data_IF_266231353230
#
_entry.id   IF_266231353230
#
_cell.length_a   1.000
_cell.length_b   1.000
_cell.length_c   1.000
_cell.angle_alpha   90.00
_cell.angle_beta   90.00
_cell.angle_gamma   90.00
#
_symmetry.space_group_name_H-M   'P 1'
#
loop_
_entity.id
_entity.type
_entity.pdbx_description
1 polymer ?
#
# COMPACT_ATOMS: atom_id res chain seq x y z
N UNK A 1 -10.93 -23.59 20.03
CA UNK A 1 -10.66 -24.88 19.22
C UNK A 1 -9.10 -24.59 19.70
N UNK A 2 -8.32 -25.86 19.37
CA UNK A 2 -7.11 -25.86 19.95
C UNK A 2 -5.98 -25.08 19.06
N UNK A 3 -4.50 -24.31 19.75
CA UNK A 3 -4.36 -23.53 19.03
C UNK A 3 -3.33 -23.98 17.67
N UNK A 4 -3.37 -24.96 17.44
CA UNK A 4 -3.39 -25.44 15.96
C UNK A 4 -3.74 -25.65 14.83
N UNK A 5 -5.33 -25.85 15.52
CA UNK A 5 -6.65 -25.56 14.26
C UNK A 5 -6.61 -24.02 14.17
N UNK A 6 -6.38 -23.07 15.12
CA UNK A 6 -6.51 -21.94 14.83
C UNK A 6 -5.18 -20.94 14.16
N UNK A 7 -4.12 -21.60 14.34
CA UNK A 7 -3.19 -20.97 13.12
C UNK A 7 -3.43 -21.69 11.76
N UNK A 8 -3.53 -23.12 11.17
CA UNK A 8 -3.87 -23.55 10.39
C UNK A 8 -5.41 -22.23 9.64
N UNK A 9 -6.42 -22.62 10.25
CA UNK A 9 -7.17 -21.60 10.00
C UNK A 9 -6.84 -20.00 9.62
N UNK A 10 -5.89 -19.64 10.51
CA UNK A 10 -5.42 -17.92 9.98
C UNK A 10 -4.59 -18.02 9.20
N UNK A 11 -3.86 -19.20 8.23
CA UNK A 11 -3.58 -19.31 7.25
C UNK A 11 -3.65 -19.41 6.33
N UNK A 12 -4.87 -20.43 6.43
CA UNK A 12 -6.14 -20.50 5.24
C UNK A 12 -6.33 -19.10 4.96
N UNK A 13 -6.81 -18.12 6.05
CA UNK A 13 -7.37 -17.39 5.36
C UNK A 13 -6.90 -15.80 5.24
N UNK A 14 -5.58 -15.79 5.80
CA UNK A 14 -4.40 -15.07 4.99
C UNK A 14 -3.91 -15.32 3.54
N UNK A 15 -4.06 -16.36 3.09
CA UNK A 15 -3.33 -17.11 1.87
C UNK A 15 -4.74 -16.93 0.74
N UNK A 16 -6.02 -16.60 0.85
CA UNK A 16 -7.20 -16.57 0.48
C UNK A 16 -7.07 -14.91 0.25
N UNK A 17 -7.43 -14.21 1.64
CA UNK A 17 -7.50 -12.91 1.20
C UNK A 17 -6.16 -12.14 0.30
N UNK A 18 -4.75 -12.21 0.88
CA UNK A 18 -3.62 -11.60 0.41
C UNK A 18 -3.04 -12.33 -1.11
N UNK A 19 -3.80 -13.47 -1.73
CA UNK A 19 -3.08 -14.10 -3.13
C UNK A 19 -4.19 -14.72 -3.90
N UNK A 20 -5.58 -15.50 -3.04
CA UNK A 20 -6.54 -15.89 -3.84
C UNK A 20 -7.17 -14.72 -4.53
N UNK A 21 -7.96 -13.33 -3.15
CA UNK A 21 -8.57 -12.07 -3.83
C UNK A 21 -7.69 -11.15 -5.28
N UNK A 22 -6.55 -11.33 -5.46
CA UNK A 22 -5.77 -10.71 -6.39
C UNK A 22 -5.52 -11.34 -7.42
N UNK A 23 -5.27 -12.61 -7.40
CA UNK A 23 -5.47 -13.52 -8.71
C UNK A 23 -6.85 -13.59 -9.23
N UNK A 24 -8.15 -13.27 -8.28
CA UNK A 24 -9.40 -13.19 -8.75
C UNK A 24 -9.59 -12.08 -9.91
N UNK A 25 -8.86 -10.95 -8.77
CA UNK A 25 -9.29 -9.65 -9.78
C UNK A 25 -8.08 -9.91 -11.09
N UNK A 26 -6.91 -10.66 -11.24
CA UNK A 26 -6.04 -10.49 -11.97
C UNK A 26 -6.42 -11.46 -13.41
N UNK A 27 -7.92 -12.43 -13.11
CA UNK A 27 -8.04 -13.01 -14.11
C UNK A 27 -9.50 -12.51 -14.57
N UNK A 28 -10.33 -11.47 -13.99
CA UNK A 28 -11.35 -11.01 -14.27
C UNK A 28 -11.66 -9.59 -14.51
N UNK A 29 -10.41 -9.18 -15.79
CA UNK A 29 -10.33 -8.11 -15.84
C UNK A 29 -11.74 -7.28 -16.37
N UNK A 30 -12.74 -7.85 -16.96
CA UNK A 30 -13.87 -7.26 -16.99
C UNK A 30 -15.18 -7.07 -16.14
N UNK A 31 -15.02 -8.03 -15.15
CA UNK A 31 -15.98 -7.85 -14.20
C UNK A 31 -16.35 -7.08 -13.39
N UNK A 32 -14.92 -6.74 -12.60
CA UNK A 32 -14.67 -5.50 -11.60
C UNK A 32 -13.43 -4.93 -11.76
N UNK A 33 -13.75 -3.43 -11.98
CA UNK A 33 -12.34 -2.98 -11.53
C UNK A 33 -12.05 -2.93 -10.03
N UNK A 34 -10.66 -2.70 -10.08
CA UNK A 34 -10.22 -2.95 -8.74
C UNK A 34 -10.57 -1.86 -7.43
N UNK A 35 -11.29 -1.02 -7.80
CA UNK A 35 -11.57 0.16 -6.95
C UNK A 35 -12.65 -0.11 -6.66
N UNK A 36 -13.86 -0.63 -6.65
CA UNK A 36 -15.16 -1.15 -6.72
C UNK A 36 -15.12 -2.06 -5.57
N UNK A 37 -14.08 -3.56 -5.82
CA UNK A 37 -14.09 -4.56 -4.59
C UNK A 37 -13.06 -3.54 -3.05
N UNK A 38 -12.28 -2.58 -3.09
CA UNK A 38 -11.55 -2.31 -2.14
C UNK A 38 -12.47 -1.73 -1.27
N UNK A 39 -13.95 -1.42 -1.48
CA UNK A 39 -14.63 -1.02 -0.56
C UNK A 39 -15.49 -2.24 0.77
N UNK A 40 -16.06 -3.73 -0.21
CA UNK A 40 -16.12 -4.21 0.28
C UNK A 40 -15.01 -4.86 1.16
N UNK A 41 -13.71 -5.03 0.81
CA UNK A 41 -12.59 -5.25 1.07
C UNK A 41 -12.61 -5.06 2.77
N UNK A 42 -12.23 -3.46 2.62
CA UNK A 42 -12.24 -2.84 3.70
C UNK A 42 -13.08 -3.04 4.83
N UNK A 43 -14.53 -3.00 4.64
CA UNK A 43 -15.24 -3.38 5.52
C UNK A 43 -15.18 -4.62 5.76
N UNK A 44 -15.31 -5.76 5.36
CA UNK A 44 -14.66 -6.85 6.07
C UNK A 44 -13.48 -6.90 6.78
N UNK A 45 -12.77 -5.98 6.53
CA UNK A 45 -11.29 -6.26 6.97
C UNK A 45 -11.98 -5.14 8.83
N UNK A 46 -12.56 -4.30 8.36
CA UNK A 46 -13.26 -3.94 9.70
C UNK A 46 -14.06 -4.71 10.53
N UNK A 47 -15.10 -5.38 9.81
CA UNK A 47 -15.31 -6.28 10.78
C UNK A 47 -14.85 -7.45 11.83
N UNK A 48 -13.45 -7.73 10.76
CA UNK A 48 -12.26 -8.45 11.34
C UNK A 48 -11.56 -8.13 12.73
N UNK A 49 -11.27 -6.41 12.38
CA UNK A 49 -10.89 -5.84 13.36
C UNK A 49 -11.37 -5.21 14.74
N UNK A 50 -12.92 -5.10 14.32
CA UNK A 50 -13.57 -5.17 15.92
C UNK A 50 -13.40 -6.48 16.42
N UNK A 51 -13.33 -7.56 16.40
CA UNK A 51 -12.86 -8.97 16.70
C UNK A 51 -11.74 -9.36 17.07
N UNK A 52 -10.78 -8.51 17.11
CA UNK A 52 -9.59 -8.65 17.52
C UNK A 52 -9.25 -7.56 18.75
N UNK A 53 -8.96 -8.38 20.13
CA UNK A 53 -8.88 -7.71 21.40
C UNK A 53 -7.95 -7.07 21.31
N UNK A 54 -7.13 -6.70 20.45
CA UNK A 54 -5.46 -6.10 20.79
C UNK A 54 -5.88 -4.67 19.85
N UNK A 55 -7.22 -4.54 19.12
CA UNK A 55 -7.40 -3.28 18.19
C UNK A 55 -8.05 -1.83 19.21
N UNK A 56 -7.75 -1.01 18.73
CA UNK A 56 -8.42 0.19 19.65
C UNK A 56 -8.61 1.10 18.26
N UNK A 57 -10.00 1.49 17.64
CA UNK A 57 -10.02 2.99 16.71
C UNK A 57 -8.97 4.07 16.84
N UNK A 58 -9.02 4.10 18.12
CA UNK A 58 -8.10 5.36 18.27
C UNK A 58 -6.56 5.33 17.39
N UNK A 59 -6.10 3.78 17.36
CA UNK A 59 -4.69 3.81 16.46
C UNK A 59 -4.74 4.23 14.80
N UNK A 60 -5.69 4.24 14.33
CA UNK A 60 -5.65 4.38 13.02
C UNK A 60 -5.59 6.00 12.71
N UNK A 61 -5.85 6.66 13.43
CA UNK A 61 -5.87 8.39 13.56
C UNK A 61 -4.74 8.80 14.29
N UNK A 62 -4.13 7.64 15.18
CA UNK A 62 -3.15 8.17 15.89
C UNK A 62 -1.36 8.69 15.57
N UNK A 63 -1.34 9.32 15.34
CA UNK A 63 0.33 10.60 14.90
C UNK A 63 1.27 10.39 16.05
N UNK A 64 2.06 8.94 15.99
CA UNK A 64 2.81 8.31 16.90
C UNK A 64 4.43 8.64 16.32
N UNK A 65 4.76 10.03 15.93
CA UNK A 65 6.51 10.69 15.35
C UNK A 65 6.76 11.36 15.95
N UNK A 66 8.01 10.93 16.08
CA UNK A 66 9.41 11.79 16.77
C UNK A 66 9.61 12.79 16.01
N UNK A 67 10.49 14.00 15.86
CA UNK A 67 10.56 14.91 15.02
C UNK A 67 12.03 14.16 14.59
N UNK A 68 12.87 13.26 14.74
CA UNK A 68 13.75 12.56 14.58
C UNK A 68 13.20 11.52 13.25
N UNK A 69 12.46 10.45 13.63
CA UNK A 69 11.93 10.08 12.53
C UNK A 69 11.23 10.78 11.50
N UNK A 70 10.29 11.48 11.90
CA UNK A 70 9.75 12.56 10.61
C UNK A 70 11.22 13.42 9.64
N UNK A 71 11.93 13.58 10.19
CA UNK A 71 13.28 14.26 9.42
C UNK A 71 13.97 13.27 8.70
N UNK A 72 14.34 12.01 9.27
CA UNK A 72 14.57 11.24 8.59
C UNK A 72 13.83 10.20 7.28
N UNK A 73 12.54 10.20 7.63
CA UNK A 73 12.08 9.84 6.52
C UNK A 73 11.49 11.00 5.40
N UNK A 74 11.56 12.22 6.12
CA UNK A 74 11.76 13.27 4.92
C UNK A 74 12.76 13.47 4.42
N UNK A 75 13.89 13.37 4.40
CA UNK A 75 15.37 13.19 3.61
C UNK A 75 15.46 11.91 2.62
N UNK A 76 14.66 10.90 3.16
CA UNK A 76 13.98 9.43 1.89
C UNK A 76 13.00 9.89 1.06
N UNK A 77 11.91 10.80 1.35
CA UNK A 77 11.32 11.13 0.69
C UNK A 77 11.99 12.16 -0.40
N UNK A 78 12.74 12.84 -0.14
CA UNK A 78 13.44 13.98 -1.03
C UNK A 78 14.61 13.14 -1.86
N UNK A 79 15.69 12.19 -1.49
CA UNK A 79 15.93 11.75 -2.17
C UNK A 79 15.49 10.18 -3.23
N UNK A 80 14.58 10.11 -2.26
CA UNK A 80 13.24 9.16 -3.87
C UNK A 80 12.72 10.10 -4.99
N UNK A 81 12.81 11.41 -4.26
CA UNK A 81 11.83 12.05 -5.19
C UNK A 81 12.91 12.45 -6.39
N UNK A 82 14.06 12.80 -6.23
CA UNK A 82 15.01 13.31 -6.62
C UNK A 82 15.96 12.57 -7.64
N UNK A 83 15.66 10.93 -7.09
CA UNK A 83 16.06 9.68 -8.09
C UNK A 83 14.99 9.38 -9.16
N UNK A 84 13.67 9.57 -8.59
CA UNK A 84 12.54 9.24 -9.30
C UNK A 84 12.47 10.05 -10.68
N UNK A 85 12.36 11.56 -10.05
CA UNK A 85 12.32 12.41 -11.71
C UNK A 85 13.99 12.24 -12.24
N UNK A 86 14.97 12.17 -11.66
CA UNK A 86 16.28 11.93 -12.49
C UNK A 86 15.78 10.54 -13.13
N UNK A 87 15.47 9.64 -13.11
CA UNK A 87 15.17 7.97 -13.62
C UNK A 87 14.26 8.84 -14.71
N UNK A 88 13.17 9.43 -14.74
CA UNK A 88 12.26 9.22 -15.79
C UNK A 88 12.97 10.85 -16.91
N UNK A 89 13.69 11.58 -16.36
CA UNK A 89 14.73 12.44 -16.80
C UNK A 89 15.32 12.20 -17.78
N UNK A 90 16.00 11.28 -17.45
CA UNK A 90 17.39 10.60 -18.59
C UNK A 90 16.88 9.45 -19.41
N UNK A 91 15.82 8.30 -18.79
CA UNK A 91 15.15 7.41 -19.36
C UNK A 91 14.29 7.09 -20.03
N UNK A 92 12.98 8.73 -19.64
CA UNK A 92 11.79 7.84 -20.21
C UNK A 92 11.52 9.54 -20.28
N UNK A 93 11.48 10.44 -20.78
CA UNK A 93 11.89 11.96 -20.58
C UNK A 93 10.43 12.19 -21.48
N UNK A 94 9.83 11.56 -22.32
CA UNK A 94 8.29 11.77 -23.12
C UNK A 94 7.70 11.59 -21.88
N UNK A 95 7.58 11.08 -20.98
CA UNK A 95 6.33 10.75 -19.90
C UNK A 95 6.73 11.77 -18.62
N UNK A 96 7.66 12.70 -18.55
CA UNK A 96 7.66 13.56 -17.62
C UNK A 96 7.15 14.59 -17.49
N UNK A 97 5.98 14.20 -16.23
CA UNK A 97 5.08 15.28 -15.86
C UNK A 97 3.91 14.99 -17.54
N UNK A 98 4.10 13.91 -17.77
CA UNK A 98 2.56 13.57 -18.66
C UNK A 98 1.39 14.35 -18.61
N UNK A 99 0.83 13.12 -17.03
CA UNK A 99 -0.26 13.54 -16.34
C UNK A 99 -0.51 14.96 -15.94
N UNK A 100 0.16 15.44 -15.12
CA UNK A 100 -0.26 16.80 -14.80
C UNK A 100 -0.23 17.69 -15.43
N UNK A 101 0.74 17.67 -17.15
CA UNK A 101 0.28 18.52 -18.15
C UNK A 101 -0.91 18.18 -19.03
N UNK A 102 -1.17 16.67 -19.42
CA UNK A 102 -2.26 16.61 -20.27
C UNK A 102 -3.51 16.50 -19.66
N UNK A 103 -3.27 16.34 -18.28
CA UNK A 103 -4.73 15.86 -17.32
C UNK A 103 -4.67 16.61 -15.97
N UNK A 104 -4.57 17.96 -15.64
CA UNK A 104 -4.19 18.49 -14.63
C UNK A 104 -5.13 18.40 -13.54
N UNK A 105 -6.51 18.52 -13.90
CA UNK A 105 -7.69 18.04 -12.85
C UNK A 105 -7.99 16.96 -12.71
N UNK A 106 -7.09 15.62 -13.63
CA UNK A 106 -7.12 14.14 -12.96
C UNK A 106 -6.14 13.94 -11.96
N UNK A 107 -4.76 14.53 -12.37
CA UNK A 107 -3.63 14.94 -11.45
C UNK A 107 -4.09 15.41 -10.21
N UNK A 108 -4.93 16.78 -9.85
CA UNK A 108 -5.34 17.21 -8.44
C UNK A 108 -6.81 16.01 -8.19
N UNK A 109 -6.81 15.44 -8.38
CA UNK A 109 -7.98 14.72 -8.10
C UNK A 109 -7.67 13.37 -6.87
N UNK A 110 -6.12 12.84 -8.18
CA UNK A 110 -5.34 12.40 -7.23
C UNK A 110 -4.54 12.60 -6.54
N UNK A 111 -4.52 14.35 -6.28
CA UNK A 111 -3.66 14.35 -4.84
C UNK A 111 -4.17 14.86 -4.18
N UNK A 112 -5.79 15.03 -4.11
CA UNK A 112 -6.38 15.12 -3.38
C UNK A 112 -7.59 13.73 -2.53
N UNK A 113 -7.63 12.63 -3.17
CA UNK A 113 -8.39 11.83 -2.80
C UNK A 113 -7.16 10.10 -2.73
N UNK A 114 -6.22 10.25 -3.74
CA UNK A 114 -5.42 8.99 -3.30
C UNK A 114 -4.91 8.72 -2.29
N UNK A 115 -4.58 9.89 -1.42
CA UNK A 115 -4.08 9.58 0.29
C UNK A 115 -4.99 8.95 0.99
N UNK A 116 -6.03 9.55 1.00
CA UNK A 116 -7.77 9.43 1.41
C UNK A 116 -7.94 7.69 1.57
N UNK A 117 -8.12 7.60 0.16
CA UNK A 117 -9.52 6.62 -0.05
C UNK A 117 -8.30 5.37 -0.69
N UNK A 118 -7.38 5.83 -1.26
CA UNK A 118 -6.42 4.86 -1.35
C UNK A 118 -4.84 4.27 -0.53
N UNK A 119 -4.05 5.13 -0.65
CA UNK A 119 -3.31 4.90 0.35
C UNK A 119 -3.09 4.60 1.77
N UNK A 120 -4.17 5.33 2.50
CA UNK A 120 -4.74 5.31 3.87
C UNK A 120 -5.49 3.58 4.07
N UNK A 121 -6.09 3.12 2.89
CA UNK A 121 -6.95 1.81 3.24
C UNK A 121 -6.31 0.71 2.71
N UNK A 122 -5.38 0.98 2.18
CA UNK A 122 -4.61 0.14 1.72
C UNK A 122 -3.42 -0.30 3.25
N UNK A 123 -2.92 1.42 3.62
CA UNK A 123 -1.97 0.88 5.04
C UNK A 123 -3.10 0.07 5.94
N UNK A 124 -3.97 0.46 6.27
CA UNK A 124 -5.14 0.24 7.12
C UNK A 124 -4.49 -1.67 6.97
N UNK A 125 -4.94 -2.29 5.77
CA UNK A 125 -5.43 -3.55 5.03
C UNK A 125 -3.77 -4.05 5.40
N UNK A 126 -2.26 -3.73 4.61
CA UNK A 126 -1.33 -4.49 4.93
C UNK A 126 -0.53 -3.68 6.43
N UNK A 127 -0.91 -2.95 6.87
CA UNK A 127 -0.56 -2.48 8.31
C UNK A 127 -0.85 -2.96 9.35
N UNK A 128 -2.15 -2.20 9.77
CA UNK A 128 -2.78 -2.67 11.06
C UNK A 128 -3.62 -3.99 10.80
N UNK A 129 -4.08 -4.54 9.91
CA UNK A 129 -4.86 -5.62 9.94
C UNK A 129 -3.54 -6.59 9.79
N UNK A 130 -2.80 -6.91 9.06
CA UNK A 130 -2.02 -8.05 9.04
C UNK A 130 -1.03 -7.84 10.11
N UNK A 131 -0.16 -6.90 10.50
CA UNK A 131 0.11 -7.00 11.80
C UNK A 131 -0.90 -7.72 13.83
N UNK A 132 -1.88 -7.56 13.34
CA UNK A 132 -2.88 -7.45 14.83
C UNK A 132 -3.24 -8.68 14.53
N UNK A 133 -3.97 -9.24 13.48
CA UNK A 133 -4.92 -10.08 12.62
C UNK A 133 -4.15 -11.67 12.70
N UNK A 134 -2.71 -11.81 12.34
CA UNK A 134 -1.70 -12.67 11.91
C UNK A 134 -0.29 -12.33 12.40
N UNK A 135 -0.54 -11.65 13.94
CA UNK A 135 0.99 -12.34 14.61
C UNK A 135 0.77 -13.37 15.15
N UNK A 136 0.15 -14.13 15.57
CA UNK A 136 -0.03 -15.63 15.72
C UNK A 136 0.99 -16.48 14.48
N UNK A 137 1.09 -16.18 13.32
CA UNK A 137 1.49 -17.14 12.26
C UNK A 137 2.83 -16.12 12.10
N UNK A 138 3.08 -14.98 12.35
CA UNK A 138 3.89 -14.04 12.61
C UNK A 138 4.87 -13.53 13.25
N UNK A 139 5.12 -14.45 14.22
CA UNK A 139 5.60 -14.20 15.58
C UNK A 139 7.13 -13.06 15.72
N UNK A 140 7.60 -13.13 14.44
CA UNK A 140 8.81 -12.35 14.73
C UNK A 140 9.05 -11.01 13.78
N UNK A 141 9.36 -10.12 14.18
CA UNK A 141 8.83 -8.54 13.77
C UNK A 141 9.38 -8.33 12.27
N UNK A 142 10.81 -9.15 11.64
CA UNK A 142 10.65 -9.28 10.15
C UNK A 142 10.09 -9.97 9.40
N UNK A 143 9.24 -11.23 10.18
CA UNK A 143 8.26 -12.08 9.56
C UNK A 143 7.06 -11.11 8.92
N UNK A 144 6.52 -10.09 9.85
CA UNK A 144 5.56 -8.89 9.59
C UNK A 144 5.97 -7.82 8.69
N UNK A 145 7.58 -7.97 8.75
CA UNK A 145 7.70 -6.81 7.61
C UNK A 145 7.87 -7.48 5.90
N UNK A 146 8.39 -9.07 6.06
CA UNK A 146 8.12 -9.23 5.04
C UNK A 146 7.16 -9.79 3.94
N UNK A 147 6.05 -10.51 5.54
CA UNK A 147 5.01 -10.76 4.79
C UNK A 147 3.91 -9.60 4.45
N UNK A 148 3.90 -8.72 5.04
CA UNK A 148 3.38 -7.29 4.12
C UNK A 148 3.91 -6.70 3.28
N UNK A 149 5.36 -6.75 2.82
CA UNK A 149 5.49 -5.93 1.68
C UNK A 149 5.87 -7.14 0.56
N UNK A 150 5.25 -8.32 0.94
CA UNK A 150 5.31 -9.36 -0.62
C UNK A 150 3.49 -9.04 -0.66
N UNK A 151 3.23 -9.28 0.25
CA UNK A 151 1.81 -9.49 0.42
C UNK A 151 1.07 -8.56 -0.42
N UNK A 152 1.37 -6.88 -0.23
CA UNK A 152 1.61 -5.39 -0.75
C UNK A 152 2.09 -5.94 -1.99
N UNK A 153 3.35 -5.92 -2.20
CA UNK A 153 3.31 -6.18 -3.92
C UNK A 153 2.61 -6.86 -4.75
N UNK A 154 2.29 -7.82 -4.08
CA UNK A 154 1.23 -8.94 -5.16
C UNK A 154 0.12 -8.80 -5.20
N UNK A 155 -0.26 -7.64 -4.99
CA UNK A 155 -1.69 -6.82 -5.01
C UNK A 155 -1.73 -6.33 -6.29
N UNK A 156 -0.23 -5.79 -6.83
CA UNK A 156 -0.15 -5.19 -8.04
C UNK A 156 0.25 -6.21 -9.22
N UNK A 157 0.07 -7.36 -9.11
CA UNK A 157 -0.17 -8.30 -9.87
C UNK A 157 -1.07 -7.45 -11.23
N UNK A 158 -2.19 -7.08 -10.88
CA UNK A 158 -3.33 -6.88 -11.56
C UNK A 158 -3.01 -5.30 -11.92
N UNK A 159 -2.04 -4.56 -12.00
CA UNK A 159 -1.41 -4.07 -13.42
C UNK A 159 -0.74 -4.61 -14.80
N UNK A 160 -0.66 -5.63 -14.74
CA UNK A 160 -0.17 -6.69 -15.33
C UNK A 160 0.93 -6.31 -15.76
N UNK A 161 1.84 -5.79 -15.03
CA UNK A 161 3.34 -5.16 -14.90
C UNK A 161 4.23 -5.68 -14.11
N UNK A 162 5.68 -5.93 -14.33
CA UNK A 162 6.56 -6.16 -13.04
C UNK A 162 7.40 -5.07 -12.49
N UNK A 163 7.17 -3.80 -13.09
CA UNK A 163 7.94 -2.43 -12.14
C UNK A 163 6.82 -2.03 -11.15
N UNK A 164 5.68 -2.15 -11.75
CA UNK A 164 5.00 -1.76 -10.15
C UNK A 164 5.06 -2.45 -9.03
N UNK A 165 4.90 -4.41 -9.44
CA UNK A 165 5.30 -5.38 -8.35
C UNK A 165 6.54 -4.94 -7.54
N UNK A 166 7.51 -4.82 -8.38
CA UNK A 166 9.21 -4.30 -7.65
C UNK A 166 8.98 -3.41 -7.09
N UNK A 167 8.52 -1.84 -7.30
CA UNK A 167 8.32 -0.72 -6.63
C UNK A 167 7.75 -0.83 -5.53
N UNK A 168 6.56 -1.73 -5.63
CA UNK A 168 6.23 -1.51 -4.55
C UNK A 168 6.24 -3.02 -3.16
N UNK A 169 6.93 -3.61 -3.57
CA UNK A 169 7.86 -4.34 -3.08
C UNK A 169 9.11 -4.03 -2.03
N UNK A 170 9.75 -3.10 -2.68
CA UNK A 170 10.64 -2.06 -2.24
C UNK A 170 10.29 -0.93 -1.11
N UNK A 171 8.69 -0.31 -1.63
CA UNK A 171 7.84 0.48 -0.97
C UNK A 171 7.39 -0.27 -0.14
N UNK A 172 7.12 -1.59 0.17
CA UNK A 172 5.94 -2.38 0.83
C UNK A 172 6.89 -2.68 1.95
N UNK A 173 8.66 -2.95 1.87
CA UNK A 173 9.45 -3.16 2.95
C UNK A 173 9.62 -2.02 3.52
N UNK A 174 9.67 -0.63 3.16
CA UNK A 174 10.42 0.58 3.63
C UNK A 174 9.11 0.64 4.28
N UNK A 175 7.71 0.97 3.88
CA UNK A 175 6.89 1.71 4.82
C UNK A 175 6.26 0.67 5.91
N UNK A 176 6.22 -0.89 6.08
CA UNK A 176 6.36 -2.09 6.78
C UNK A 176 7.36 -1.42 8.11
N UNK A 177 8.47 -1.07 7.41
CA UNK A 177 9.87 -0.89 8.60
C UNK A 177 9.27 0.40 9.24
N UNK A 178 8.54 1.14 8.83
CA UNK A 178 7.99 2.42 9.46
C UNK A 178 7.22 2.56 10.38
N UNK A 179 6.27 1.53 10.22
CA UNK A 179 4.97 1.39 10.43
C UNK A 179 5.77 0.24 12.10
N UNK A 180 6.20 -0.37 11.52
CA UNK A 180 6.92 -1.43 12.50
C UNK A 180 8.13 -0.30 13.90
N UNK A 181 8.52 0.82 13.66
CA UNK A 181 9.03 1.67 14.12
C UNK A 181 8.11 2.48 14.70
N UNK A 182 7.14 3.15 14.38
CA UNK A 182 6.46 4.19 14.59
C UNK A 182 4.96 3.76 15.66
N UNK A 183 4.37 2.40 15.15
CA UNK A 183 2.49 2.00 15.27
C UNK A 183 2.09 3.01 14.91
N UNK A 184 2.65 4.01 13.75
CA UNK A 184 1.16 5.20 13.42
C UNK A 184 1.07 4.12 11.51
N UNK A 185 -0.34 4.12 11.81
CA UNK A 185 -1.14 3.61 10.28
C UNK A 185 -0.69 4.94 9.42
N UNK A 186 -1.31 6.15 10.47
CA UNK A 186 -1.61 7.83 10.11
C UNK A 186 -0.11 8.01 8.94
N UNK A 187 0.66 8.11 9.91
CA UNK A 187 2.28 8.32 9.57
C UNK A 187 2.41 7.70 8.14
N UNK A 188 2.51 6.32 8.06
CA UNK A 188 3.19 5.97 7.17
C UNK A 188 1.80 5.58 5.81
N UNK A 189 0.48 6.41 5.83
CA UNK A 189 0.15 6.53 5.20
C UNK A 189 -0.29 7.69 4.53
N UNK A 190 0.39 8.96 5.47
CA UNK A 190 0.81 9.92 4.31
C UNK A 190 1.90 9.65 3.59
N UNK A 191 3.69 9.23 3.99
CA UNK A 191 4.40 8.55 3.02
C UNK A 191 3.75 7.91 1.70
N UNK A 192 2.89 6.84 1.91
CA UNK A 192 2.33 6.14 0.90
C UNK A 192 1.94 7.03 0.08
N UNK A 193 0.91 8.16 0.27
CA UNK A 193 0.43 9.10 -0.57
C UNK A 193 1.13 10.28 -1.06
N UNK A 194 2.40 10.45 -0.56
CA UNK A 194 3.54 11.32 -1.10
C UNK A 194 3.77 10.69 -2.19
N UNK A 195 4.72 9.10 -1.94
CA UNK A 195 5.05 8.37 -2.91
C UNK A 195 4.51 8.82 -4.25
N UNK A 196 2.91 7.94 -3.67
CA UNK A 196 1.92 8.14 -4.95
C UNK A 196 1.54 9.24 -5.44
N UNK A 197 1.44 10.37 -4.98
CA UNK A 197 0.92 11.59 -5.51
C UNK A 197 2.85 11.77 -6.37
N UNK A 198 3.73 11.41 -5.95
CA UNK A 198 5.43 11.48 -7.23
C UNK A 198 5.30 10.57 -7.94
N UNK A 199 4.71 9.63 -8.30
CA UNK A 199 4.69 8.48 -9.48
C UNK A 199 4.12 8.94 -9.90
N UNK A 200 2.58 9.56 -9.73
CA UNK A 200 1.40 10.06 -11.04
C UNK A 200 2.11 11.24 -11.42
N UNK A 201 2.68 12.02 -10.41
CA UNK A 201 3.40 13.39 -10.83
C UNK A 201 4.34 13.69 -11.82
N UNK A 202 5.43 12.34 -11.35
CA UNK A 202 6.62 12.57 -12.44
C UNK A 202 6.39 12.30 -13.71
N UNK A 203 5.80 10.94 -14.06
CA UNK A 203 5.54 10.27 -15.50
C UNK A 203 5.48 8.78 -14.54
N UNK A 204 5.77 8.30 -13.62
CA UNK A 204 5.51 6.92 -13.71
C UNK A 204 4.37 6.10 -13.53
N UNK A 205 3.24 7.46 -12.95
CA UNK A 205 1.85 6.59 -12.97
C UNK A 205 0.87 5.69 -13.95
N UNK A 206 2.18 5.72 -15.33
CA UNK A 206 1.51 3.99 -16.29
C UNK A 206 1.95 3.31 -15.68
N UNK A 207 2.93 3.08 -14.41
CA UNK A 207 2.84 1.44 -14.21
C UNK A 207 1.89 1.06 -13.18
N UNK A 208 0.87 2.12 -12.92
CA UNK A 208 -0.34 1.91 -10.96
C UNK A 208 -1.26 2.19 -11.94
N UNK A 209 -1.53 2.06 -13.34
CA UNK A 209 -3.35 2.70 -13.98
C UNK A 209 -3.37 1.83 -14.57
N UNK A 210 -4.28 1.15 -14.95
CA UNK A 210 -4.93 0.32 -16.10
C UNK A 210 -5.92 1.50 -17.30
N UNK A 211 -5.52 1.39 -18.41
CA UNK A 211 -6.03 2.64 -19.05
C UNK A 211 -6.01 3.86 -18.77
N UNK A 212 -4.35 4.11 -18.42
CA UNK A 212 -3.98 5.45 -18.46
C UNK A 212 -4.16 6.56 -19.02
N UNK A 213 -4.95 7.56 -18.95
CA UNK A 213 -5.42 8.33 -20.31
C UNK A 213 -3.44 9.14 -20.31
N UNK A 214 -2.95 9.10 -21.58
CA UNK A 214 -1.47 9.69 -21.55
C UNK A 214 -1.70 10.48 -22.58
#
# INVERSE_FOLDING_TARGET
MSGNKYRIWLTIEFLILFFGVPVLIYWDEDFIHPSIIILPVLAFIFILLRRTSDFRWKELVAWKVSRRVLASNSLVVIICAILILGYVFFFDRENLFNLPRSHPWIYLAICLFYPVFSAYGQEIIYRTFLSKRYSRIFPKKWHFVVASAVTFSFLHIVYYNPISMILTLIGGLYLARVYQQTGSVLFTSVLHGIYGILFFGVGMGQYFWLDMPV
#
